data_IF_956126606226
#
_entry.id   IF_956126606226
#
_cell.length_a   1.000
_cell.length_b   1.000
_cell.length_c   1.000
_cell.angle_alpha   90.00
_cell.angle_beta   90.00
_cell.angle_gamma   90.00
#
_symmetry.space_group_name_H-M   'P 1'
#
loop_
_entity.id
_entity.type
_entity.pdbx_description
1 polymer ?
#
# COMPACT_ATOMS: atom_id res chain seq x y z
N UNK A 1 -20.06 -5.96 11.73
CA UNK A 1 -19.88 -6.68 9.98
C UNK A 1 -19.99 -5.69 9.16
N UNK A 2 -18.81 -5.71 8.00
CA UNK A 2 -18.67 -3.98 7.47
C UNK A 2 -19.44 -4.43 6.00
N UNK A 3 -20.62 -3.96 6.18
CA UNK A 3 -21.39 -3.96 4.53
C UNK A 3 -20.91 -2.67 3.83
N UNK A 4 -19.56 -2.21 3.27
CA UNK A 4 -19.26 -1.58 2.51
C UNK A 4 -18.60 -1.79 1.04
N UNK A 5 -18.59 -1.42 0.33
CA UNK A 5 -18.49 -1.64 -1.43
C UNK A 5 -17.61 -0.35 -1.49
N UNK A 6 -16.31 -0.19 -0.29
CA UNK A 6 -15.51 0.69 -0.66
C UNK A 6 -14.44 0.45 0.64
N UNK A 7 -13.14 0.03 -0.44
CA UNK A 7 -11.75 -0.21 0.39
C UNK A 7 -11.81 0.78 1.01
N UNK A 8 -11.48 1.85 1.15
CA UNK A 8 -11.05 3.07 2.18
C UNK A 8 -12.09 2.84 3.48
N UNK A 9 -13.66 2.98 2.93
CA UNK A 9 -14.21 2.62 4.38
C UNK A 9 -13.72 1.57 4.63
N UNK A 10 -13.80 0.37 4.68
CA UNK A 10 -13.63 -0.81 5.33
C UNK A 10 -12.25 -0.60 5.88
N UNK A 11 -11.06 -0.21 5.55
CA UNK A 11 -9.81 -0.42 5.90
C UNK A 11 -10.13 1.00 7.08
N UNK A 12 -10.78 2.21 7.11
CA UNK A 12 -10.53 3.03 7.74
C UNK A 12 -11.68 2.31 9.23
N UNK A 13 -12.83 1.68 9.51
CA UNK A 13 -13.06 0.82 10.18
C UNK A 13 -12.21 0.06 11.01
N UNK A 14 -11.69 -0.61 10.80
CA UNK A 14 -10.98 -1.97 10.90
C UNK A 14 -9.72 -1.38 11.40
N UNK A 15 -8.77 -0.14 11.06
CA UNK A 15 -7.67 0.60 11.27
C UNK A 15 -8.23 1.40 12.90
N UNK A 16 -9.48 1.56 12.87
CA UNK A 16 -9.89 2.92 14.35
C UNK A 16 -9.69 1.59 15.31
N UNK A 17 -10.95 0.80 14.90
CA UNK A 17 -11.12 -0.61 15.79
C UNK A 17 -9.72 -0.88 16.20
N UNK A 18 -8.75 -1.47 15.74
CA UNK A 18 -7.14 -1.42 16.38
C UNK A 18 -6.61 -0.23 16.58
N UNK A 19 -6.53 0.69 16.51
CA UNK A 19 -6.15 2.00 17.11
C UNK A 19 -6.92 2.32 18.51
N UNK A 20 -8.11 2.23 19.03
CA UNK A 20 -8.96 1.68 19.85
C UNK A 20 -8.37 0.64 21.05
N UNK A 21 -8.15 0.16 20.43
CA UNK A 21 -7.54 -1.31 21.36
C UNK A 21 -6.09 -1.05 21.35
N UNK A 22 -5.63 -0.14 21.66
CA UNK A 22 -3.97 0.28 22.00
C UNK A 22 -2.80 -0.01 20.83
N UNK A 23 -3.08 -0.15 19.55
CA UNK A 23 -1.80 -0.26 18.55
C UNK A 23 -1.52 1.03 18.11
N UNK A 24 -0.17 1.00 18.42
CA UNK A 24 0.41 2.02 17.69
C UNK A 24 1.30 2.18 16.55
N UNK A 25 1.21 0.87 15.85
CA UNK A 25 1.83 0.76 14.39
C UNK A 25 0.82 -0.11 13.41
N UNK A 26 0.46 0.56 12.40
CA UNK A 26 -0.34 -0.45 11.48
C UNK A 26 0.25 -0.52 10.44
N UNK A 27 0.34 -1.73 9.91
CA UNK A 27 0.64 -2.78 8.85
C UNK A 27 -0.25 -2.99 7.68
N UNK A 28 -0.10 -2.68 6.56
CA UNK A 28 -1.77 -2.93 5.82
C UNK A 28 -0.89 -3.98 4.60
N UNK A 29 -1.90 -4.76 4.19
CA UNK A 29 -1.62 -5.76 3.01
C UNK A 29 -3.16 -6.19 2.36
N UNK A 30 -2.93 -6.85 1.29
CA UNK A 30 -4.29 -7.35 0.51
C UNK A 30 -4.41 -8.57 0.97
N UNK A 31 -5.53 -8.73 0.73
CA UNK A 31 -6.09 -10.60 0.86
C UNK A 31 -5.15 -11.31 0.02
N UNK A 32 -5.11 -11.11 -0.95
CA UNK A 32 -4.58 -11.89 -2.04
C UNK A 32 -2.88 -11.42 -1.97
N UNK A 33 -2.22 -11.07 -0.94
CA UNK A 33 -0.86 -10.55 -1.02
C UNK A 33 -0.04 -11.37 0.01
N UNK A 34 1.19 -12.02 -0.51
CA UNK A 34 1.95 -12.91 0.58
C UNK A 34 3.56 -11.29 0.83
N UNK A 35 3.39 -11.47 2.24
CA UNK A 35 4.42 -10.28 2.79
C UNK A 35 5.83 -10.70 3.14
N UNK A 36 6.51 -10.75 2.46
CA UNK A 36 8.11 -10.97 3.10
C UNK A 36 8.50 -11.89 4.50
N UNK A 37 9.16 -12.89 4.50
CA UNK A 37 9.29 -13.39 5.73
C UNK A 37 9.90 -12.48 7.25
N UNK A 38 10.47 -11.38 6.64
CA UNK A 38 11.05 -10.08 7.48
C UNK A 38 10.15 -8.96 7.38
N UNK A 39 9.18 -9.11 6.65
CA UNK A 39 8.60 -7.68 6.69
C UNK A 39 8.19 -6.70 7.56
N UNK A 40 7.81 -7.18 8.89
CA UNK A 40 8.31 -6.94 9.96
C UNK A 40 9.01 -6.09 10.57
N UNK A 41 9.92 -7.23 10.16
CA UNK A 41 11.87 -6.98 11.24
C UNK A 41 12.54 -5.51 10.20
N UNK A 42 11.85 -5.65 9.03
CA UNK A 42 12.51 -4.61 8.13
C UNK A 42 11.63 -2.95 8.34
N UNK A 43 10.49 -2.98 8.48
CA UNK A 43 9.41 -2.36 8.95
C UNK A 43 10.16 -1.46 9.95
N UNK A 44 10.55 -2.33 11.71
CA UNK A 44 10.94 -1.77 12.41
C UNK A 44 12.18 -1.54 12.65
N UNK A 45 13.39 -2.18 11.57
CA UNK A 45 14.31 -1.15 11.39
C UNK A 45 14.79 -0.23 10.63
N UNK A 46 13.48 0.72 10.56
CA UNK A 46 13.24 2.02 9.36
C UNK A 46 12.87 3.50 10.86
N UNK A 47 12.48 2.77 12.05
CA UNK A 47 11.99 3.64 13.01
C UNK A 47 13.14 4.59 13.57
N UNK A 48 12.92 5.43 14.09
CA UNK A 48 12.01 6.17 13.79
C UNK A 48 11.29 6.89 12.44
N UNK A 49 9.64 6.50 12.08
CA UNK A 49 9.34 7.17 11.00
C UNK A 49 7.36 7.07 11.47
N UNK A 50 6.57 7.79 10.08
CA UNK A 50 5.39 7.87 11.03
C UNK A 50 4.60 7.24 9.99
N UNK A 51 5.37 6.60 8.53
CA UNK A 51 4.89 5.77 7.54
C UNK A 51 6.14 5.30 6.52
N UNK A 52 5.72 4.04 6.35
CA UNK A 52 6.96 3.69 5.07
C UNK A 52 5.83 2.71 3.99
N UNK A 53 5.92 3.17 2.52
CA UNK A 53 5.58 2.76 1.34
C UNK A 53 6.76 1.76 1.27
N UNK A 54 6.31 0.54 0.81
CA UNK A 54 7.23 -0.44 0.46
C UNK A 54 6.97 -0.69 -0.93
N UNK A 55 8.16 -1.79 -1.79
CA UNK A 55 8.09 -2.41 -2.99
C UNK A 55 6.83 -3.39 -2.75
N UNK A 56 5.92 -3.42 -4.01
CA UNK A 56 5.08 -4.83 -4.53
C UNK A 56 5.84 -5.65 -5.51
N UNK A 57 5.68 -6.45 -5.30
CA UNK A 57 6.19 -7.29 -6.48
C UNK A 57 4.91 -8.23 -7.44
N UNK A 58 4.85 -8.73 -8.44
CA UNK A 58 3.84 -9.17 -9.13
C UNK A 58 4.20 -10.35 -9.67
N UNK A 59 3.55 -11.53 -9.10
CA UNK A 59 3.33 -12.84 -8.43
C UNK A 59 3.52 -13.76 -9.84
N UNK A 60 3.13 -13.14 -11.11
CA UNK A 60 2.86 -13.89 -11.94
C UNK A 60 2.99 -12.59 -13.49
N UNK A 61 3.93 -12.67 -14.54
CA UNK A 61 3.87 -11.88 -15.70
C UNK A 61 3.52 -12.51 -16.42
N UNK A 62 3.49 -13.98 -17.12
CA UNK A 62 3.68 -14.96 -17.99
C UNK A 62 2.14 -14.69 -18.94
N UNK A 63 1.32 -14.32 -18.27
CA UNK A 63 0.16 -13.46 -19.27
C UNK A 63 -0.21 -11.92 -19.62
N UNK A 64 0.55 -11.70 -19.12
CA UNK A 64 1.34 -10.07 -19.99
C UNK A 64 1.98 -10.80 -21.40
N UNK A 65 1.73 -9.86 -22.55
CA UNK A 65 2.40 -9.74 -23.28
C UNK A 65 3.54 -9.05 -23.18
N UNK A 66 4.93 -9.33 -24.12
CA UNK A 66 5.96 -9.31 -24.19
C UNK A 66 6.57 -7.82 -23.61
N UNK A 67 5.77 -6.86 -24.36
CA UNK A 67 5.82 -6.04 -24.37
C UNK A 67 5.54 -4.94 -23.52
N UNK A 68 4.38 -5.61 -22.49
CA UNK A 68 3.71 -4.68 -21.31
C UNK A 68 4.69 -5.22 -20.36
N UNK A 69 5.36 -6.69 -20.30
CA UNK A 69 6.10 -7.09 -19.34
C UNK A 69 7.45 -6.42 -19.12
N UNK A 70 7.98 -5.90 -20.42
CA UNK A 70 9.04 -4.83 -20.43
C UNK A 70 8.97 -3.53 -19.92
N UNK A 71 7.51 -2.89 -20.23
CA UNK A 71 7.04 -1.54 -19.69
C UNK A 71 6.83 -1.31 -18.42
N UNK A 72 6.68 -2.86 -17.97
CA UNK A 72 6.40 -2.84 -16.20
C UNK A 72 7.94 -2.88 -15.33
N UNK A 73 9.02 -4.07 -16.19
CA UNK A 73 10.09 -3.64 -15.73
C UNK A 73 10.68 -2.48 -16.20
N UNK A 74 10.47 -1.67 -17.01
CA UNK A 74 10.89 -0.19 -17.48
C UNK A 74 10.52 1.21 -15.84
N UNK A 75 9.08 0.60 -15.31
CA UNK A 75 8.75 1.65 -14.75
C UNK A 75 8.70 0.88 -13.66
N UNK A 76 9.23 -0.09 -13.16
CA UNK A 76 9.17 -0.88 -11.82
C UNK A 76 10.83 -0.12 -11.49
N UNK A 77 10.79 0.12 -10.12
CA UNK A 77 11.76 1.01 -9.13
C UNK A 77 12.15 0.11 -8.03
N UNK A 78 13.26 -0.81 -8.11
CA UNK A 78 13.37 -1.72 -7.09
C UNK A 78 14.72 -0.78 -6.07
N UNK A 79 14.64 0.50 -5.45
CA UNK A 79 14.96 0.85 -4.66
C UNK A 79 14.64 1.99 -3.79
N UNK A 80 15.88 2.64 -3.36
CA UNK A 80 15.51 3.45 -1.76
C UNK A 80 14.38 4.78 -2.40
N UNK A 81 13.80 5.40 -1.81
CA UNK A 81 13.36 6.97 -2.09
C UNK A 81 12.51 6.66 -4.02
N UNK A 82 11.56 5.46 -4.57
CA UNK A 82 11.15 5.21 -5.41
C UNK A 82 9.91 5.74 -4.74
N UNK A 83 9.28 6.59 -4.41
CA UNK A 83 8.11 6.97 -4.09
C UNK A 83 7.02 6.80 -4.69
N UNK A 84 6.94 5.23 -5.21
CA UNK A 84 5.49 4.70 -5.38
C UNK A 84 4.50 4.29 -3.97
N UNK A 85 3.34 4.23 -4.40
CA UNK A 85 2.20 4.32 -3.20
C UNK A 85 1.69 2.66 -3.46
N UNK A 86 1.81 2.10 -2.79
CA UNK A 86 0.94 0.73 -2.76
C UNK A 86 -0.17 0.60 -1.46
N UNK A 87 -1.30 0.30 -1.71
CA UNK A 87 -1.90 0.24 -0.54
C UNK A 87 -1.57 -1.58 -0.25
N UNK A 88 -1.38 -2.38 -0.62
CA UNK A 88 -0.76 -3.60 -0.20
C UNK A 88 0.05 -3.71 0.21
N UNK A 89 0.44 -2.82 0.52
CA UNK A 89 2.24 -2.77 1.29
C UNK A 89 2.54 -1.53 2.11
N UNK A 90 1.97 -0.92 2.53
CA UNK A 90 1.90 0.56 3.43
C UNK A 90 1.72 0.26 4.91
N UNK A 91 2.53 1.17 5.72
CA UNK A 91 2.10 1.08 6.90
C UNK A 91 2.80 2.27 7.64
N UNK A 92 1.91 2.82 9.07
CA UNK A 92 2.01 3.38 9.34
C UNK A 92 1.69 4.21 10.82
N UNK A 93 2.17 5.04 11.62
CA UNK A 93 2.12 5.39 12.95
C UNK A 93 0.85 5.39 13.50
N UNK A 94 0.07 5.10 14.42
CA UNK A 94 -1.63 5.14 14.56
C UNK A 94 -1.40 6.80 14.49
N UNK A 95 -0.53 7.52 15.29
CA UNK A 95 -0.65 9.15 15.41
C UNK A 95 -0.95 9.81 14.35
N UNK A 96 0.04 9.54 13.99
CA UNK A 96 -0.15 10.21 12.02
C UNK A 96 -1.20 9.77 11.01
N UNK A 97 -1.72 8.22 11.44
CA UNK A 97 -2.74 8.21 10.48
C UNK A 97 -4.52 8.84 11.04
N UNK A 98 -4.82 8.95 12.44
CA UNK A 98 -5.26 9.83 13.69
C UNK A 98 -5.52 11.47 13.16
N UNK A 99 -3.84 12.26 13.07
CA UNK A 99 -3.92 13.48 12.50
C UNK A 99 -4.20 13.74 10.95
N UNK A 100 -4.13 12.61 10.12
CA UNK A 100 -4.87 12.78 8.85
C UNK A 100 -5.87 12.15 8.48
N UNK A 101 -6.59 11.84 9.79
CA UNK A 101 -8.81 11.90 9.72
C UNK A 101 -8.62 10.39 8.49
N UNK A 102 -7.44 9.76 8.38
CA UNK A 102 -7.74 8.77 8.40
C UNK A 102 -7.68 8.44 6.74
N UNK A 103 -8.21 6.83 6.37
CA UNK A 103 -8.27 6.06 5.08
C UNK A 103 -9.65 7.13 4.56
N UNK A 104 -9.92 7.81 3.36
CA UNK A 104 -10.64 8.28 2.92
C UNK A 104 -12.22 7.52 1.39
N UNK A 105 -13.56 7.79 2.24
CA UNK A 105 -14.56 7.41 1.59
C UNK A 105 -14.37 7.50 -0.20
N UNK A 106 -13.16 7.27 -0.82
CA UNK A 106 -13.17 7.23 -2.15
C UNK A 106 -13.36 5.76 -2.88
N UNK A 107 -13.70 6.06 -4.47
CA UNK A 107 -13.48 4.93 -5.24
C UNK A 107 -12.59 4.24 -5.39
N UNK A 108 -11.15 4.85 -5.20
CA UNK A 108 -10.03 4.64 -6.18
C UNK A 108 -8.44 5.42 -5.49
N UNK A 109 -7.63 5.21 -4.88
CA UNK A 109 -6.68 6.25 -4.92
C UNK A 109 -6.81 6.25 -3.28
N UNK A 110 -7.52 5.68 -2.04
CA UNK A 110 -7.40 6.08 -0.92
C UNK A 110 -5.75 6.05 -0.41
N UNK A 111 -4.70 4.97 -0.07
CA UNK A 111 -3.42 5.45 -0.04
C UNK A 111 -2.76 6.19 -0.72
N UNK A 112 -3.06 6.71 -2.19
CA UNK A 112 -2.33 7.44 -2.24
C UNK A 112 -3.41 9.19 -1.19
N UNK A 113 -4.17 9.37 -1.27
CA UNK A 113 -5.09 10.32 -0.53
C UNK A 113 -4.25 10.45 0.82
N UNK A 114 -4.17 9.10 1.44
CA UNK A 114 -3.33 9.03 3.00
C UNK A 114 -2.10 9.29 2.88
N UNK A 115 -0.88 8.99 2.02
CA UNK A 115 -0.27 9.50 1.76
C UNK A 115 0.20 10.75 1.83
N UNK A 116 -0.47 11.81 0.52
CA UNK A 116 -0.69 12.46 0.47
C UNK A 116 -1.17 13.63 1.72
N UNK A 117 -1.85 13.49 2.46
CA UNK A 117 -2.16 13.79 3.60
C UNK A 117 -0.95 13.97 5.01
N UNK A 118 -0.26 12.59 4.11
CA UNK A 118 1.51 12.92 5.21
C UNK A 118 2.50 13.85 4.49
N UNK A 119 2.45 13.90 3.59
CA UNK A 119 3.19 14.73 3.08
C UNK A 119 2.38 16.04 3.50
N UNK A 120 1.67 16.41 3.48
CA UNK A 120 0.72 18.04 3.81
C UNK A 120 1.16 17.96 5.61
N UNK A 121 1.14 17.00 6.19
CA UNK A 121 1.52 17.24 7.35
C UNK A 121 3.06 17.31 8.04
N UNK A 122 3.87 17.25 6.65
CA UNK A 122 5.65 17.10 7.13
C UNK A 122 5.79 15.88 7.86
N UNK A 123 4.70 14.37 7.80
CA UNK A 123 5.15 13.34 8.58
C UNK A 123 6.71 12.56 8.24
N UNK A 124 7.82 11.63 8.65
CA UNK A 124 8.36 11.54 8.11
C UNK A 124 7.87 10.40 7.14
N UNK A 125 8.01 9.93 6.13
CA UNK A 125 8.07 8.71 5.58
C UNK A 125 9.34 8.08 5.18
N UNK A 126 9.27 6.89 4.97
CA UNK A 126 10.24 5.87 4.18
C UNK A 126 9.85 5.56 3.22
N UNK A 127 10.23 5.79 2.55
CA UNK A 127 10.00 4.66 1.09
C UNK A 127 11.31 3.83 0.47
N UNK A 128 11.09 2.40 0.72
CA UNK A 128 11.56 0.94 1.51
C UNK A 128 11.81 0.19 0.20
N UNK A 129 12.59 -0.29 -0.47
CA UNK A 129 12.50 -1.44 -1.24
C UNK A 129 12.98 -2.58 -0.20
N UNK A 130 13.23 -2.38 1.10
CA UNK A 130 13.78 -3.39 1.93
C UNK A 130 12.14 -4.40 2.39
N UNK A 131 11.11 -2.96 2.43
CA UNK A 131 9.87 -3.73 3.06
C UNK A 131 9.43 -4.14 1.79
N UNK A 132 8.56 -5.34 1.25
CA UNK A 132 8.43 -6.11 0.52
C UNK A 132 7.73 -7.34 0.48
N UNK A 133 6.51 -7.05 -0.85
CA UNK A 133 5.45 -8.32 -0.92
C UNK A 133 5.05 -8.50 -2.22
N UNK A 134 4.68 -10.14 -2.19
CA UNK A 134 4.42 -10.51 -3.67
C UNK A 134 2.27 -10.48 -3.59
N UNK A 135 2.32 -9.60 -4.59
CA UNK A 135 0.52 -9.90 -5.01
C UNK A 135 0.42 -9.94 -6.05
N UNK A 136 -1.15 -9.85 -6.33
CA UNK A 136 -1.56 -10.79 -7.41
C UNK A 136 -1.34 -9.79 -8.76
N UNK A 137 -0.74 -10.38 -9.96
CA UNK A 137 -1.01 -9.70 -11.51
C UNK A 137 -2.47 -9.99 -11.85
N UNK A 138 -3.33 -9.93 -11.08
CA UNK A 138 -4.39 -9.82 -12.17
C UNK A 138 -5.11 -9.01 -13.02
N UNK A 139 -5.55 -9.02 -14.09
CA UNK A 139 -6.17 -8.10 -15.12
C UNK A 139 -8.15 -7.80 -14.41
N UNK A 140 -8.75 -8.55 -13.63
CA UNK A 140 -9.74 -7.90 -13.15
C UNK A 140 -10.19 -7.74 -11.82
N UNK A 141 -10.06 -6.51 -11.71
CA UNK A 141 -10.38 -6.21 -10.37
C UNK A 141 -11.74 -5.42 -10.14
N UNK A 142 -12.09 -4.90 -9.06
CA UNK A 142 -13.38 -4.52 -8.63
C UNK A 142 -13.40 -3.13 -8.73
N UNK A 143 -12.01 -2.42 -8.86
CA UNK A 143 -12.05 -0.99 -8.27
C UNK A 143 -11.83 -0.48 -9.52
N UNK A 144 -12.38 0.80 -9.81
CA UNK A 144 -12.39 0.95 -11.38
C UNK A 144 -11.13 1.34 -11.68
N UNK A 145 -9.78 1.79 -10.91
CA UNK A 145 -8.58 2.13 -11.17
C UNK A 145 -7.66 1.41 -9.99
N UNK A 146 -6.27 1.23 -10.27
CA UNK A 146 -5.48 1.14 -9.53
C UNK A 146 -4.55 -0.14 -10.09
N UNK A 147 -4.30 -1.19 -9.44
CA UNK A 147 -2.95 -2.24 -10.12
C UNK A 147 -3.13 -2.96 -11.41
N UNK A 148 -4.67 -3.45 -11.11
CA UNK A 148 -5.36 -4.27 -12.55
C UNK A 148 -5.67 -3.75 -13.89
N UNK A 149 -5.41 -2.48 -13.38
CA UNK A 149 -6.24 -1.33 -14.43
C UNK A 149 -5.22 -0.16 -14.96
N UNK A 150 -3.80 -0.86 -14.24
CA UNK A 150 -2.79 -0.17 -14.81
C UNK A 150 -1.91 -1.24 -15.59
N UNK A 151 -1.68 -2.14 -14.81
CA UNK A 151 -1.43 -3.76 -15.52
C UNK A 151 -2.36 -3.79 -16.88
N UNK A 152 -3.35 -3.31 -17.32
CA UNK A 152 -4.22 -3.47 -18.88
C UNK A 152 -4.08 -2.19 -19.29
N UNK A 153 -3.34 -1.08 -18.86
CA UNK A 153 -2.91 -0.07 -20.07
C UNK A 153 -1.66 0.30 -20.21
N UNK A 154 -0.80 -0.69 -19.63
CA UNK A 154 0.76 -0.74 -20.02
C UNK A 154 1.23 -0.62 -21.36
#
# INVERSE_FOLDING_TARGET
ECNFACVGKARDLGIRQLIDQGVTWVACTDADTIVDPDWLLCQMRHQPTDAICGIVILDDLSHLSIQQQQKYLTHYQDMMDHQHIHGANLSFSAEAYIQAGGFEPIPCHEDVSLIEKFIKQCCKITWSNLVRVTTSSRLNGRAPEGLSYFLKHL
#
